data_IF_934847306045
#
_entry.id   IF_934847306045
#
_cell.length_a   1.000
_cell.length_b   1.000
_cell.length_c   1.000
_cell.angle_alpha   90.00
_cell.angle_beta   90.00
_cell.angle_gamma   90.00
#
_symmetry.space_group_name_H-M   'P 1'
#
loop_
_entity.id
_entity.type
_entity.pdbx_description
1 polymer ?
#
# COMPACT_ATOMS: atom_id res chain seq x y z
N UNK A 1 -14.13 36.90 2.43
CA UNK A 1 -14.32 37.85 2.36
C UNK A 1 -13.56 39.34 2.15
N UNK A 2 -13.83 40.11 1.49
CA UNK A 2 -13.34 41.40 1.25
C UNK A 2 -13.04 42.17 2.61
N UNK A 3 -11.86 42.78 2.76
CA UNK A 3 -12.18 43.69 4.04
C UNK A 3 -11.03 45.15 3.48
N UNK A 4 -11.65 46.44 3.90
CA UNK A 4 -10.90 47.81 3.44
C UNK A 4 -9.35 47.49 3.48
N UNK A 5 -9.16 47.13 4.54
CA UNK A 5 -7.80 46.52 4.70
C UNK A 5 -7.14 45.75 4.18
N UNK A 6 -6.12 45.26 3.34
CA UNK A 6 -5.41 44.18 3.27
C UNK A 6 -4.18 44.02 3.92
N UNK A 7 -4.23 42.73 4.21
CA UNK A 7 -3.23 41.98 5.08
C UNK A 7 -2.77 41.14 4.47
N UNK A 8 -1.20 41.20 4.82
CA UNK A 8 -0.60 40.07 4.87
C UNK A 8 -0.90 38.73 4.43
N UNK A 9 -0.17 37.59 3.50
CA UNK A 9 -0.97 36.80 3.45
C UNK A 9 0.53 35.52 3.35
N UNK A 10 0.52 34.90 4.12
CA UNK A 10 2.28 33.99 3.94
C UNK A 10 1.41 32.39 3.26
N UNK A 11 2.28 31.90 2.80
CA UNK A 11 2.32 31.01 2.03
C UNK A 11 2.76 29.45 3.74
N UNK A 12 1.90 27.91 3.80
CA UNK A 12 2.26 27.30 4.56
C UNK A 12 3.12 26.16 3.58
N UNK A 13 3.95 25.28 4.21
CA UNK A 13 4.81 24.12 3.92
C UNK A 13 3.75 23.61 2.59
N UNK A 14 2.20 23.10 3.04
CA UNK A 14 1.57 22.62 1.83
C UNK A 14 1.46 23.46 0.56
N UNK A 15 1.49 24.81 0.49
CA UNK A 15 1.13 25.45 -0.33
C UNK A 15 -0.24 26.43 0.16
N UNK A 16 -1.17 26.07 1.12
CA UNK A 16 -2.39 26.83 1.48
C UNK A 16 -1.93 28.44 1.92
N UNK A 17 -2.65 29.24 1.65
CA UNK A 17 -2.66 30.56 2.21
C UNK A 17 -2.53 30.79 3.69
N UNK A 18 -1.84 31.57 4.56
CA UNK A 18 -1.81 31.93 5.73
C UNK A 18 -2.85 33.58 6.08
N UNK A 19 -3.93 33.11 6.57
CA UNK A 19 -4.85 34.09 6.77
C UNK A 19 -4.82 34.80 8.34
N UNK A 20 -3.85 34.57 9.19
CA UNK A 20 -4.10 34.66 10.73
C UNK A 20 -4.09 35.77 11.04
N UNK A 21 -3.59 36.77 10.82
CA UNK A 21 -3.50 38.46 10.64
C UNK A 21 -5.23 38.55 10.39
N UNK A 22 -5.09 38.38 8.92
CA UNK A 22 -7.30 38.93 8.95
C UNK A 22 -7.86 38.64 9.84
N UNK A 23 -7.84 37.24 9.90
CA UNK A 23 -8.92 36.67 10.61
C UNK A 23 -8.82 36.73 12.46
N UNK A 24 -7.96 37.47 12.99
CA UNK A 24 -6.96 37.96 13.76
C UNK A 24 -7.84 39.70 13.88
N UNK A 25 -7.74 40.12 12.90
CA UNK A 25 -8.42 41.76 13.23
C UNK A 25 -9.76 41.79 13.48
N UNK A 26 -10.35 40.62 12.34
CA UNK A 26 -11.57 40.20 12.22
C UNK A 26 -12.28 39.78 13.68
N UNK A 27 -11.97 38.93 14.40
CA UNK A 27 -12.21 38.77 15.67
C UNK A 27 -12.21 39.88 16.82
N UNK A 28 -11.09 40.61 16.48
CA UNK A 28 -11.04 41.53 17.13
C UNK A 28 -11.79 42.73 17.24
N UNK A 29 -12.20 43.43 15.92
CA UNK A 29 -12.76 44.51 15.40
C UNK A 29 -14.07 44.31 15.17
N UNK A 30 -14.66 43.04 14.92
CA UNK A 30 -16.11 43.13 14.35
C UNK A 30 -16.81 42.46 15.33
N UNK A 31 -18.19 42.40 14.95
CA UNK A 31 -19.41 41.95 15.69
C UNK A 31 -19.48 40.53 14.99
N UNK A 32 -18.66 39.84 13.88
CA UNK A 32 -19.28 38.57 13.06
C UNK A 32 -18.98 37.99 14.12
N UNK A 33 -20.29 37.01 13.42
CA UNK A 33 -20.18 35.59 14.28
C UNK A 33 -18.78 34.31 13.33
N UNK A 34 -17.73 34.34 14.56
CA UNK A 34 -16.88 33.03 13.14
C UNK A 34 -17.34 31.85 13.66
N UNK A 35 -17.39 31.19 12.38
CA UNK A 35 -17.63 29.88 12.24
C UNK A 35 -16.29 29.22 11.36
N UNK A 36 -16.47 27.70 11.76
CA UNK A 36 -15.81 27.17 10.65
C UNK A 36 -16.18 25.83 10.38
N UNK A 37 -16.51 25.67 8.71
CA UNK A 37 -17.00 24.37 7.89
C UNK A 37 -16.23 23.58 7.93
N UNK A 38 -16.90 21.88 7.98
CA UNK A 38 -16.03 20.67 7.46
C UNK A 38 -16.96 20.14 6.76
N UNK A 39 -17.26 20.16 5.74
CA UNK A 39 -17.56 19.21 4.48
C UNK A 39 -17.20 18.19 3.87
N UNK A 40 -18.30 16.71 4.31
CA UNK A 40 -17.36 15.48 3.26
C UNK A 40 -19.19 15.11 2.79
N UNK A 41 -19.12 15.18 1.32
CA UNK A 41 -19.95 14.87 0.76
C UNK A 41 -21.38 16.10 1.31
N UNK A 42 -22.61 15.30 1.59
CA UNK A 42 -23.81 15.93 2.21
C UNK A 42 -23.87 15.98 3.35
N UNK A 43 -22.85 15.57 4.58
CA UNK A 43 -22.18 15.43 5.68
C UNK A 43 -21.70 16.58 6.18
N UNK A 44 -22.10 17.68 6.67
CA UNK A 44 -21.30 18.77 7.38
C UNK A 44 -21.16 19.24 8.80
N UNK A 45 -20.49 19.63 9.21
CA UNK A 45 -20.32 20.08 10.49
C UNK A 45 -19.91 22.00 10.61
N UNK A 46 -20.49 22.55 11.48
CA UNK A 46 -20.45 24.01 12.02
C UNK A 46 -19.99 24.31 13.07
N UNK A 47 -18.65 24.76 13.50
CA UNK A 47 -18.00 24.65 14.42
C UNK A 47 -18.17 26.06 14.97
N UNK A 48 -18.93 26.49 16.06
CA UNK A 48 -19.29 27.97 16.23
C UNK A 48 -18.19 28.32 18.03
N UNK A 49 -18.38 29.27 18.30
CA UNK A 49 -17.71 29.02 19.73
C UNK A 49 -18.64 29.30 20.66
N UNK A 50 -20.01 29.96 20.62
CA UNK A 50 -21.20 29.99 21.39
C UNK A 50 -22.17 28.77 20.94
N UNK A 51 -23.03 28.95 21.97
CA UNK A 51 -24.33 28.16 21.56
C UNK A 51 -25.52 29.03 20.87
N UNK A 52 -25.39 30.52 21.22
CA UNK A 52 -25.97 31.17 20.47
C UNK A 52 -26.01 31.23 19.27
N UNK A 53 -24.53 31.50 18.62
CA UNK A 53 -23.77 31.17 17.62
C UNK A 53 -24.33 30.23 16.45
N UNK A 54 -24.32 29.16 17.45
CA UNK A 54 -24.89 27.52 16.78
C UNK A 54 -26.27 27.69 16.21
N UNK A 55 -27.00 28.32 17.31
CA UNK A 55 -28.22 28.06 17.32
C UNK A 55 -28.72 29.24 16.07
N UNK A 56 -28.40 30.33 16.33
CA UNK A 56 -28.95 31.40 14.72
C UNK A 56 -28.09 30.66 13.26
N UNK A 57 -26.42 30.13 13.32
CA UNK A 57 -26.10 29.44 12.27
C UNK A 57 -27.02 28.51 11.90
N UNK A 58 -27.45 27.07 12.81
CA UNK A 58 -28.30 26.54 12.22
C UNK A 58 -29.81 26.77 11.64
N UNK A 59 -30.22 27.98 11.77
CA UNK A 59 -31.66 27.86 11.21
C UNK A 59 -31.23 28.50 9.90
N UNK A 60 -30.25 30.02 9.75
CA UNK A 60 -29.60 30.44 8.86
C UNK A 60 -29.44 29.51 7.77
N UNK A 61 -28.86 28.37 8.12
CA UNK A 61 -28.39 27.06 7.46
C UNK A 61 -29.41 26.29 6.76
N UNK A 62 -30.51 26.04 8.23
CA UNK A 62 -31.58 25.16 7.02
C UNK A 62 -32.61 26.12 5.75
N UNK A 63 -32.79 27.41 6.27
CA UNK A 63 -32.84 28.97 5.56
C UNK A 63 -32.78 28.69 4.24
N UNK A 64 -30.78 28.66 4.29
CA UNK A 64 -30.46 29.19 2.81
C UNK A 64 -31.01 27.59 2.57
N UNK A 65 -30.48 26.62 2.72
CA UNK A 65 -30.77 25.11 1.69
C UNK A 65 -31.77 25.10 1.13
N UNK A 66 -32.90 25.20 1.88
CA UNK A 66 -34.18 25.26 1.78
C UNK A 66 -34.54 26.52 0.08
N UNK A 67 -34.34 27.40 0.73
CA UNK A 67 -34.47 28.63 -0.45
C UNK A 67 -33.60 29.11 -1.20
N UNK A 68 -33.11 28.12 -1.26
CA UNK A 68 -31.09 28.09 -2.53
C UNK A 68 -30.92 27.12 -3.27
N UNK A 69 -31.59 26.15 -2.25
CA UNK A 69 -31.07 24.48 -3.09
C UNK A 69 -32.52 23.73 -2.85
N UNK A 70 -33.89 23.74 -2.54
CA UNK A 70 -34.80 23.48 -2.45
C UNK A 70 -34.59 21.79 -1.39
N UNK A 71 -34.12 22.23 -0.59
CA UNK A 71 -33.22 21.15 0.15
C UNK A 71 -33.59 20.97 1.67
N UNK A 72 -34.22 20.13 2.06
CA UNK A 72 -34.88 19.86 3.46
C UNK A 72 -33.55 19.42 4.60
N UNK A 73 -33.70 20.09 5.46
CA UNK A 73 -32.65 18.95 7.08
C UNK A 73 -33.41 17.78 7.12
N UNK A 74 -32.78 17.03 7.60
CA UNK A 74 -33.64 15.79 8.27
C UNK A 74 -32.89 16.36 10.43
N UNK A 75 -34.11 16.90 10.86
CA UNK A 75 -34.30 17.01 12.46
C UNK A 75 -34.04 16.38 12.87
N UNK A 76 -33.97 14.65 13.28
CA UNK A 76 -33.63 13.80 13.74
C UNK A 76 -32.16 13.44 13.57
N UNK A 77 -30.92 13.68 13.03
CA UNK A 77 -30.13 13.85 12.48
C UNK A 77 -29.04 15.03 12.71
N UNK A 78 -29.95 15.84 12.55
CA UNK A 78 -29.55 17.56 12.98
C UNK A 78 -29.37 17.88 14.07
N UNK A 79 -27.85 18.09 14.84
CA UNK A 79 -27.83 18.35 16.81
C UNK A 79 -27.42 19.23 16.92
N UNK A 80 -27.69 20.27 18.02
CA UNK A 80 -26.40 20.91 18.30
C UNK A 80 -25.41 20.39 19.36
N UNK A 81 -24.38 20.31 19.60
CA UNK A 81 -23.49 19.49 20.10
C UNK A 81 -22.83 20.27 20.87
N UNK A 82 -22.61 20.41 22.57
CA UNK A 82 -21.73 21.23 23.02
C UNK A 82 -19.78 20.15 23.07
N UNK A 83 -19.06 19.95 22.57
CA UNK A 83 -17.86 19.44 22.33
C UNK A 83 -16.96 18.86 23.58
N UNK A 84 -17.61 20.11 24.35
CA UNK A 84 -16.91 20.19 26.18
C UNK A 84 -17.66 18.80 26.77
N UNK A 85 -18.53 18.75 26.40
CA UNK A 85 -19.47 17.47 27.16
C UNK A 85 -19.92 16.37 26.48
N UNK A 86 -20.16 16.63 25.19
CA UNK A 86 -20.41 15.44 24.13
C UNK A 86 -19.68 14.72 23.15
N UNK A 87 -19.88 14.04 22.74
CA UNK A 87 -18.91 13.18 21.73
C UNK A 87 -19.80 13.92 20.52
N UNK A 88 -19.13 14.06 19.36
CA UNK A 88 -19.64 14.06 18.07
C UNK A 88 -19.50 13.45 16.90
N UNK A 89 -19.74 12.58 16.69
CA UNK A 89 -19.65 11.51 15.24
C UNK A 89 -19.28 12.21 13.78
N UNK A 90 -18.64 11.97 13.08
CA UNK A 90 -18.19 12.20 11.69
C UNK A 90 -17.62 11.28 10.95
N UNK A 91 -18.11 10.52 9.95
CA UNK A 91 -17.46 9.53 9.07
C UNK A 91 -16.41 8.63 10.04
N UNK A 92 -17.85 7.91 10.69
CA UNK A 92 -16.85 6.70 11.54
C UNK A 92 -16.16 6.88 12.71
N UNK A 93 -15.88 8.44 12.70
CA UNK A 93 -14.90 8.98 14.05
C UNK A 93 -15.96 9.32 15.47
N UNK A 94 -15.56 9.19 16.73
CA UNK A 94 -16.32 10.60 17.54
C UNK A 94 -15.51 11.11 18.33
N UNK A 95 -15.83 12.38 18.27
CA UNK A 95 -14.62 13.21 18.85
C UNK A 95 -15.21 14.42 19.60
N UNK A 96 -14.41 14.64 21.29
CA UNK A 96 -14.78 15.58 21.93
C UNK A 96 -13.54 16.33 22.45
N UNK A 97 -14.12 17.54 23.04
CA UNK A 97 -12.77 18.44 23.79
C UNK A 97 -12.50 17.87 25.07
N UNK A 98 -11.06 17.50 25.56
CA UNK A 98 -10.84 16.65 26.81
C UNK A 98 -10.14 17.87 27.51
N UNK A 99 -10.16 18.27 28.82
CA UNK A 99 -9.63 19.63 29.20
C UNK A 99 -8.11 18.88 30.00
N UNK A 100 -6.77 19.43 29.60
CA UNK A 100 -5.65 19.05 29.82
C UNK A 100 -4.27 20.39 29.64
N UNK A 101 -4.94 20.47 31.26
CA UNK A 101 -4.02 21.88 31.94
C UNK A 101 -4.55 23.14 31.74
N UNK A 102 -3.98 23.93 31.96
CA UNK A 102 -3.71 25.99 31.38
C UNK A 102 -3.45 26.01 30.60
N UNK A 103 -3.90 27.44 29.99
CA UNK A 103 -2.37 28.10 29.27
C UNK A 103 -1.98 29.50 30.17
N UNK A 104 -0.80 29.69 29.79
CA UNK A 104 -0.47 30.98 30.44
C UNK A 104 -1.34 31.95 30.81
N UNK A 105 -2.24 32.24 29.96
CA UNK A 105 -3.31 32.92 30.45
C UNK A 105 -4.39 32.50 31.70
N UNK A 106 -4.09 31.90 32.45
CA UNK A 106 -4.66 30.87 32.91
C UNK A 106 -6.40 30.54 32.66
N UNK A 107 -6.51 30.42 31.14
CA UNK A 107 -7.60 29.92 30.96
C UNK A 107 -7.50 28.01 30.37
N UNK A 108 -8.15 27.49 30.62
CA UNK A 108 -8.42 25.60 30.48
C UNK A 108 -7.81 25.71 29.21
N UNK A 109 -7.23 25.08 29.08
CA UNK A 109 -6.59 24.13 27.82
C UNK A 109 -7.09 23.03 27.31
N UNK A 110 -7.78 22.74 26.28
CA UNK A 110 -8.68 21.56 25.60
C UNK A 110 -7.53 20.78 24.47
N UNK A 111 -7.96 19.73 24.36
CA UNK A 111 -7.32 19.06 23.34
C UNK A 111 -8.29 17.69 22.78
N UNK A 112 -8.02 17.51 21.31
CA UNK A 112 -9.31 16.79 20.81
C UNK A 112 -8.96 15.69 21.04
N UNK A 113 -9.80 15.01 21.96
CA UNK A 113 -9.79 13.38 21.70
C UNK A 113 -10.71 12.81 20.80
N UNK A 114 -10.16 11.91 19.87
CA UNK A 114 -11.03 11.05 19.20
C UNK A 114 -11.03 9.38 19.13
N UNK A 115 -11.92 9.11 18.81
CA UNK A 115 -12.32 7.45 19.04
C UNK A 115 -12.91 6.82 17.55
N UNK A 116 -13.04 5.66 17.26
CA UNK A 116 -13.67 5.22 16.47
C UNK A 116 -15.19 4.86 17.13
N UNK A 117 -16.27 5.08 16.67
CA UNK A 117 -17.54 5.29 16.91
C UNK A 117 -17.94 3.66 17.28
N UNK A 118 -18.62 3.65 17.93
CA UNK A 118 -19.25 1.96 18.49
C UNK A 118 -19.44 0.90 17.13
N UNK A 119 -20.67 1.67 16.28
CA UNK A 119 -21.12 1.28 15.07
C UNK A 119 -19.89 0.59 14.30
N UNK A 120 -18.85 1.89 14.10
CA UNK A 120 -17.79 1.44 13.12
C UNK A 120 -16.60 0.10 13.62
N UNK A 121 -16.44 -0.30 15.16
CA UNK A 121 -15.93 -1.07 15.54
C UNK A 121 -16.48 -2.14 15.82
N UNK A 122 -18.06 -2.28 15.94
CA UNK A 122 -19.05 -3.50 15.34
C UNK A 122 -18.65 -4.31 14.05
N UNK A 123 -18.34 -3.11 13.14
CA UNK A 123 -18.53 -3.70 11.91
C UNK A 123 -17.12 -4.07 11.57
N UNK A 124 -16.19 -3.94 12.10
CA UNK A 124 -14.65 -4.00 11.97
C UNK A 124 -14.49 -5.50 12.81
N UNK A 125 -15.01 -6.03 14.03
CA UNK A 125 -15.13 -7.11 13.80
C UNK A 125 -15.87 -7.99 13.76
N UNK A 126 -16.89 -7.92 13.62
CA UNK A 126 -17.81 -8.49 12.40
C UNK A 126 -17.21 -9.26 11.13
N UNK A 127 -16.38 -8.12 10.15
CA UNK A 127 -15.97 -8.30 9.07
C UNK A 127 -14.68 -9.25 9.71
N UNK A 128 -14.12 -9.20 10.68
CA UNK A 128 -12.66 -9.60 10.90
C UNK A 128 -12.71 -11.14 11.17
N UNK A 129 -14.18 -11.37 11.81
CA UNK A 129 -14.55 -12.82 12.55
C UNK A 129 -15.12 -13.47 11.21
N UNK A 130 -15.87 -12.77 10.20
CA UNK A 130 -15.81 -13.41 8.38
C UNK A 130 -14.90 -13.83 7.74
N UNK A 131 -13.71 -13.05 7.76
CA UNK A 131 -12.37 -13.54 7.20
C UNK A 131 -11.48 -14.18 7.83
N UNK A 132 -12.12 -14.66 9.48
CA UNK A 132 -11.28 -15.64 9.85
C UNK A 132 -12.35 -17.22 9.75
N UNK A 133 -12.98 -16.82 9.67
CA UNK A 133 -13.89 -18.11 9.37
C UNK A 133 -13.35 -18.52 7.87
N UNK A 134 -13.39 -17.85 7.25
CA UNK A 134 -12.65 -18.01 5.64
C UNK A 134 -11.39 -18.94 5.87
N UNK A 135 -10.59 -18.39 6.47
CA UNK A 135 -9.17 -19.09 6.74
C UNK A 135 -9.36 -20.55 7.24
N UNK A 136 -10.22 -20.86 8.12
CA UNK A 136 -10.76 -21.84 8.74
C UNK A 136 -10.73 -23.32 8.17
N UNK A 137 -11.20 -23.48 7.26
CA UNK A 137 -11.25 -24.51 6.54
C UNK A 137 -11.02 -24.65 4.75
N UNK A 138 -9.54 -24.13 4.25
CA UNK A 138 -9.57 -23.73 3.14
C UNK A 138 -9.44 -25.44 2.47
N UNK A 139 -10.32 -25.41 1.04
CA UNK A 139 -10.45 -26.56 0.25
C UNK A 139 -8.76 -26.74 -0.37
N UNK A 140 -7.58 -25.79 -0.29
CA UNK A 140 -6.38 -25.88 -0.68
C UNK A 140 -5.42 -24.67 -0.41
N UNK A 141 -4.13 -24.78 -0.74
CA UNK A 141 -3.30 -23.98 -0.54
C UNK A 141 -3.03 -22.44 -1.10
N UNK A 142 -3.64 -22.36 -1.88
CA UNK A 142 -4.41 -21.24 -2.81
C UNK A 142 -5.51 -20.62 -2.30
N UNK A 143 -6.85 -20.95 -1.62
CA UNK A 143 -7.25 -20.81 -1.19
C UNK A 143 -7.51 -20.29 0.14
N UNK A 144 -5.87 -20.90 0.71
CA UNK A 144 -5.75 -20.52 1.93
C UNK A 144 -4.72 -18.89 1.64
N UNK A 145 -4.02 -19.15 0.40
CA UNK A 145 -3.49 -17.77 0.58
C UNK A 145 -4.35 -16.74 0.00
N UNK A 146 -5.37 -16.87 -0.31
CA UNK A 146 -6.36 -15.73 -1.13
C UNK A 146 -6.85 -15.62 0.45
N UNK A 147 -7.26 -16.28 1.29
CA UNK A 147 -8.14 -16.19 2.73
C UNK A 147 -7.32 -15.24 3.89
N UNK A 148 -5.92 -15.56 3.85
CA UNK A 148 -4.88 -14.73 4.99
C UNK A 148 -4.84 -13.44 4.29
N UNK A 149 -4.63 -13.36 2.45
CA UNK A 149 -4.36 -11.70 1.96
C UNK A 149 -5.43 -11.12 2.35
N UNK A 150 -6.49 -11.74 2.39
CA UNK A 150 -7.84 -10.69 2.19
C UNK A 150 -8.15 -10.39 3.70
N UNK A 151 -7.93 -10.98 4.89
CA UNK A 151 -7.63 -10.60 6.01
C UNK A 151 -6.57 -9.27 6.40
N UNK A 152 -5.20 -9.80 5.75
CA UNK A 152 -4.13 -8.91 5.82
C UNK A 152 -4.41 -7.37 5.48
N UNK A 153 -5.10 -7.26 4.39
CA UNK A 153 -5.50 -6.24 3.32
C UNK A 153 -6.72 -5.82 3.84
N UNK A 154 -7.60 -6.35 4.85
CA UNK A 154 -8.46 -5.61 5.50
C UNK A 154 -7.99 -4.82 7.26
N UNK A 155 -7.39 -5.39 7.64
CA UNK A 155 -6.80 -5.03 8.93
C UNK A 155 -5.47 -3.75 8.32
N UNK A 156 -5.11 -3.82 7.61
CA UNK A 156 -4.20 -2.77 6.94
C UNK A 156 -5.23 -1.53 6.36
N UNK A 157 -6.09 -2.27 5.44
CA UNK A 157 -7.14 -0.94 5.41
C UNK A 157 -7.44 -0.17 6.42
N UNK A 158 -8.38 -0.60 7.49
CA UNK A 158 -8.92 -0.32 8.84
C UNK A 158 -7.88 0.15 9.36
N UNK A 159 -6.77 -0.07 9.83
CA UNK A 159 -5.56 0.63 10.72
C UNK A 159 -5.33 2.33 9.97
N UNK A 160 -5.21 2.03 8.34
CA UNK A 160 -4.90 2.96 7.74
C UNK A 160 -5.58 4.27 7.65
N UNK A 161 -7.28 3.87 8.42
CA UNK A 161 -8.28 4.61 8.03
C UNK A 161 -8.18 5.15 9.60
N UNK A 162 -8.46 4.49 10.32
CA UNK A 162 -8.63 4.71 11.87
C UNK A 162 -7.08 5.43 12.80
N UNK A 163 -5.88 5.34 11.86
CA UNK A 163 -4.78 5.93 12.55
C UNK A 163 -4.75 7.31 12.94
N UNK A 164 -5.10 8.21 12.39
CA UNK A 164 -5.55 9.52 13.01
C UNK A 164 -6.38 9.57 14.29
N UNK A 165 -7.07 8.40 14.57
CA UNK A 165 -7.93 8.51 16.11
C UNK A 165 -6.62 8.77 17.22
N UNK A 166 -7.12 9.79 18.31
CA UNK A 166 -6.09 9.59 19.05
C UNK A 166 -5.73 8.91 19.94
N UNK A 167 -6.89 7.85 20.21
CA UNK A 167 -7.09 7.29 21.19
C UNK A 167 -7.13 5.60 20.45
N UNK A 168 -7.26 5.55 19.24
CA UNK A 168 -6.82 4.43 17.98
C UNK A 168 -6.85 3.02 18.96
N UNK A 169 -5.44 3.10 19.73
CA UNK A 169 -4.66 1.76 20.59
C UNK A 169 -5.99 1.57 21.39
N UNK A 170 -6.77 2.25 22.15
CA UNK A 170 -7.46 1.68 23.12
C UNK A 170 -8.82 1.31 22.75
N UNK A 171 -9.39 1.54 21.28
CA UNK A 171 -10.32 1.01 20.94
C UNK A 171 -10.18 -0.49 20.28
N UNK A 172 -8.98 -0.09 19.23
CA UNK A 172 -8.23 -1.47 18.79
C UNK A 172 -7.98 -2.84 19.65
N UNK A 173 -7.65 -2.27 20.94
CA UNK A 173 -7.84 -3.42 22.33
C UNK A 173 -8.84 -4.25 22.85
N UNK A 174 -10.11 -3.17 22.32
CA UNK A 174 -11.22 -4.15 22.93
C UNK A 174 -11.73 -4.63 21.73
N UNK A 175 -11.11 -4.27 20.49
CA UNK A 175 -11.76 -5.05 19.22
C UNK A 175 -10.46 -6.44 19.05
N UNK A 176 -9.43 -6.38 19.30
CA UNK A 176 -8.24 -7.38 19.25
C UNK A 176 -8.75 -8.42 20.19
N UNK A 177 -9.43 -8.35 21.55
CA UNK A 177 -9.33 -9.07 22.43
C UNK A 177 -10.54 -10.35 21.67
N UNK A 178 -11.31 -10.13 21.41
CA UNK A 178 -12.06 -11.07 21.06
C UNK A 178 -11.76 -11.72 19.32
N UNK A 179 -11.17 -11.10 19.14
CA UNK A 179 -10.33 -11.63 17.44
C UNK A 179 -9.53 -12.47 17.65
N UNK A 180 -8.77 -12.47 19.08
CA UNK A 180 -7.53 -13.56 18.82
C UNK A 180 -8.02 -14.30 19.57
N UNK A 181 -9.39 -14.21 20.22
CA UNK A 181 -10.14 -15.67 20.69
C UNK A 181 -10.71 -16.44 19.86
N UNK A 182 -11.36 -15.47 18.48
CA UNK A 182 -11.92 -16.18 17.08
C UNK A 182 -10.71 -16.60 16.74
N UNK A 183 -9.73 -16.51 16.37
CA UNK A 183 -8.18 -16.99 15.67
C UNK A 183 -7.48 -18.33 16.51
N UNK A 184 -7.80 -18.30 17.38
CA UNK A 184 -7.01 -19.52 18.97
C UNK A 184 -8.45 -20.60 18.61
N UNK A 185 -9.30 -20.39 18.85
CA UNK A 185 -10.57 -21.27 18.70
C UNK A 185 -10.46 -21.77 17.17
N UNK A 186 -10.73 -21.14 16.33
CA UNK A 186 -11.05 -21.75 14.98
C UNK A 186 -9.76 -22.56 14.23
N UNK A 187 -8.15 -21.32 14.67
CA UNK A 187 -6.98 -22.64 13.97
C UNK A 187 -6.16 -23.06 14.82
N UNK A 188 -6.47 -22.86 16.22
CA UNK A 188 -5.87 -24.42 17.23
C UNK A 188 -4.27 -24.16 16.93
N UNK A 189 -3.79 -25.43 16.68
CA UNK A 189 -2.44 -25.56 16.21
C UNK A 189 -2.07 -25.36 15.13
N UNK A 190 -2.75 -24.71 14.16
CA UNK A 190 -2.68 -23.93 13.19
C UNK A 190 -1.26 -23.08 12.90
N UNK A 191 -2.35 -22.13 14.33
CA UNK A 191 -2.00 -20.94 14.61
C UNK A 191 -0.85 -20.69 15.40
N UNK A 192 0.55 -20.25 15.02
CA UNK A 192 1.68 -19.98 15.62
C UNK A 192 1.93 -18.71 15.98
N UNK A 193 2.94 -18.58 17.11
CA UNK A 193 3.67 -17.36 17.22
C UNK A 193 4.75 -17.49 16.46
N UNK A 194 5.77 -16.33 16.08
CA UNK A 194 7.12 -16.25 15.76
C UNK A 194 8.18 -17.13 17.03
N UNK A 195 8.24 -16.86 17.78
CA UNK A 195 8.63 -17.54 19.53
C UNK A 195 8.65 -19.83 18.55
N UNK A 196 7.25 -19.65 18.38
CA UNK A 196 7.55 -21.29 18.54
C UNK A 196 7.30 -21.70 16.97
N UNK A 197 7.62 -20.88 15.64
CA UNK A 197 8.31 -21.01 14.64
C UNK A 197 10.03 -21.07 14.99
N UNK A 198 10.24 -20.15 15.59
CA UNK A 198 11.89 -20.27 16.02
C UNK A 198 12.09 -21.60 16.46
N UNK A 199 11.94 -22.09 17.85
CA UNK A 199 11.61 -23.18 18.47
C UNK A 199 12.29 -24.46 17.42
N UNK A 200 10.82 -24.66 16.57
CA UNK A 200 10.76 -25.68 15.40
C UNK A 200 11.72 -25.99 14.59
N UNK A 201 12.96 -23.87 14.30
CA UNK A 201 13.12 -24.56 13.18
C UNK A 201 12.78 -23.97 11.86
N UNK A 202 11.50 -23.89 12.02
CA UNK A 202 10.66 -23.79 10.88
C UNK A 202 10.98 -22.29 9.86
N UNK A 203 11.49 -22.35 9.46
CA UNK A 203 11.39 -20.96 8.51
C UNK A 203 10.31 -20.34 7.48
N UNK A 204 9.88 -18.91 8.16
CA UNK A 204 9.04 -18.10 8.35
C UNK A 204 9.05 -17.04 7.08
N UNK A 205 8.71 -16.29 6.04
CA UNK A 205 9.16 -15.28 5.48
C UNK A 205 8.10 -14.12 5.69
N UNK A 206 7.94 -13.28 6.30
CA UNK A 206 7.06 -12.26 6.39
C UNK A 206 7.31 -10.90 4.77
N UNK A 207 6.23 -10.89 4.37
CA UNK A 207 6.95 -9.87 3.22
C UNK A 207 6.61 -8.25 3.34
N UNK A 208 8.15 -7.80 2.71
CA UNK A 208 8.76 -6.69 3.27
C UNK A 208 7.83 -5.78 3.46
N UNK A 209 6.61 -5.26 2.83
CA UNK A 209 5.41 -4.48 3.89
C UNK A 209 4.91 -4.73 4.98
N UNK A 210 4.83 -5.66 5.21
CA UNK A 210 4.53 -6.35 6.56
C UNK A 210 5.48 -6.07 7.66
N UNK A 211 6.72 -6.54 7.36
CA UNK A 211 7.97 -6.43 8.03
C UNK A 211 7.94 -4.87 8.38
N UNK A 212 8.03 -4.19 7.59
CA UNK A 212 8.54 -2.61 7.96
C UNK A 212 7.43 -1.86 9.02
N UNK A 213 6.07 -2.47 8.64
CA UNK A 213 4.71 -1.81 9.52
C UNK A 213 4.80 -2.84 10.68
N UNK A 214 4.62 -3.87 11.07
CA UNK A 214 4.24 -4.84 11.65
C UNK A 214 5.11 -5.92 12.57
N UNK A 215 6.57 -5.69 11.84
CA UNK A 215 7.61 -6.68 12.24
C UNK A 215 8.23 -6.68 13.95
N UNK A 216 8.08 -5.40 14.51
CA UNK A 216 8.11 -5.17 15.91
C UNK A 216 7.44 -6.02 16.61
N UNK A 217 6.03 -6.29 16.10
CA UNK A 217 4.76 -6.87 17.30
C UNK A 217 4.64 -8.01 17.38
N UNK A 218 4.90 -8.42 19.11
CA UNK A 218 5.03 -9.93 19.19
C UNK A 218 3.42 -10.52 19.33
N UNK A 219 2.57 -10.07 18.33
CA UNK A 219 1.46 -9.98 18.23
C UNK A 219 0.73 -10.72 16.96
N UNK A 220 2.19 -10.89 16.07
CA UNK A 220 1.91 -11.02 14.86
C UNK A 220 2.00 -12.81 14.95
N UNK A 221 0.79 -13.93 14.03
CA UNK A 221 0.84 -14.70 14.10
C UNK A 221 1.02 -15.58 12.61
N UNK A 222 0.99 -16.67 12.74
CA UNK A 222 1.20 -17.54 11.22
C UNK A 222 0.40 -18.75 11.21
N UNK A 223 -0.66 -18.72 10.26
CA UNK A 223 -1.25 -19.56 9.58
C UNK A 223 -0.18 -20.62 9.33
N UNK A 224 -0.09 -22.58 9.64
CA UNK A 224 0.81 -23.36 9.06
C UNK A 224 2.05 -22.74 9.61
N UNK A 225 2.99 -22.60 8.33
CA UNK A 225 4.39 -22.59 8.54
C UNK A 225 5.22 -21.40 7.25
N UNK A 226 4.23 -20.49 7.20
CA UNK A 226 4.83 -19.65 6.45
C UNK A 226 3.78 -18.40 5.88
N UNK A 227 2.41 -18.59 6.13
CA UNK A 227 1.10 -17.26 6.27
C UNK A 227 1.28 -16.08 6.88
N UNK A 228 2.00 -14.96 6.98
CA UNK A 228 1.47 -14.52 8.28
C UNK A 228 0.07 -14.18 8.22
N UNK A 229 -0.34 -13.38 9.73
CA UNK A 229 -1.54 -13.15 9.78
C UNK A 229 -1.09 -11.55 10.75
N UNK A 230 -1.86 -10.33 10.19
CA UNK A 230 -1.26 -8.95 10.45
C UNK A 230 -2.20 -8.65 11.86
N UNK A 231 -1.28 -8.14 13.23
CA UNK A 231 -2.58 -8.10 14.11
C UNK A 231 -3.17 -7.07 14.10
N UNK A 232 -4.50 -7.15 14.50
CA UNK A 232 -5.84 -6.00 14.20
C UNK A 232 -5.45 -5.12 15.67
N UNK A 233 -4.57 -5.43 16.30
CA UNK A 233 -4.66 -4.68 17.88
C UNK A 233 -3.24 -4.06 17.43
N UNK A 234 -2.48 -3.85 16.35
CA UNK A 234 -0.91 -3.24 16.63
C UNK A 234 -1.14 -1.81 15.52
N UNK A 235 -1.73 -1.09 15.83
CA UNK A 235 -2.16 0.37 15.62
C UNK A 235 -1.66 1.49 16.35
N UNK A 236 -1.04 2.62 15.91
CA UNK A 236 -0.65 3.43 16.56
C UNK A 236 -1.21 4.99 16.15
N UNK A 237 -1.71 5.64 16.88
CA UNK A 237 -1.96 6.81 16.22
C UNK A 237 -1.05 7.80 16.02
N UNK A 238 -1.31 7.96 14.24
CA UNK A 238 -0.45 9.32 13.20
C UNK A 238 -1.28 10.39 13.31
N UNK A 239 -0.50 11.17 13.46
CA UNK A 239 -0.78 12.88 13.11
C UNK A 239 -1.34 13.17 11.47
N UNK A 240 -2.47 13.51 11.30
CA UNK A 240 -2.63 13.66 10.17
C UNK A 240 -2.53 15.18 9.63
N UNK A 241 -1.46 14.71 8.43
CA UNK A 241 -0.85 15.42 7.47
C UNK A 241 -2.17 16.41 6.57
N UNK A 242 -1.98 17.49 6.07
CA UNK A 242 -2.43 18.17 4.96
C UNK A 242 -1.94 17.92 4.14
N UNK A 243 -2.76 17.28 2.98
CA UNK A 243 -1.85 17.23 1.54
C UNK A 243 -1.87 18.52 1.17
N UNK A 244 -0.09 18.09 -0.03
CA UNK A 244 0.12 19.28 -0.72
C UNK A 244 -1.16 19.76 -1.64
N UNK A 245 -0.62 20.98 -1.65
CA UNK A 245 -2.44 22.06 -2.55
C UNK A 245 -2.02 21.54 -3.81
N UNK A 246 -0.84 21.27 -4.28
CA UNK A 246 -0.40 20.54 -5.57
C UNK A 246 -1.19 18.94 -6.17
N UNK A 247 -1.46 18.53 -5.09
CA UNK A 247 -1.88 17.42 -5.14
C UNK A 247 -2.87 17.13 -5.05
N UNK A 248 -3.75 16.90 -6.96
CA UNK A 248 -5.30 16.52 -7.61
C UNK A 248 -5.26 15.62 -8.36
N UNK A 249 -6.42 14.83 -7.81
CA UNK A 249 -6.48 14.02 -9.26
C UNK A 249 -7.12 14.11 -10.52
N UNK A 250 -8.14 15.53 -10.24
CA UNK A 250 -8.66 16.02 -11.86
C UNK A 250 -7.54 16.57 -12.62
N UNK A 251 -6.32 17.11 -12.11
CA UNK A 251 -5.83 18.12 -12.57
C UNK A 251 -4.49 17.38 -13.39
N UNK A 252 -4.05 16.73 -15.01
CA UNK A 252 -2.70 16.32 -14.90
C UNK A 252 -1.35 16.46 -13.91
N UNK A 253 -1.20 17.90 -13.97
CA UNK A 253 -0.54 18.39 -12.62
C UNK A 253 -0.71 17.61 -11.62
N UNK A 254 -1.34 17.83 -11.05
CA UNK A 254 -1.69 17.17 -9.60
C UNK A 254 -1.56 15.94 -9.67
N UNK A 255 -1.95 15.35 -10.23
CA UNK A 255 -2.31 13.62 -10.59
C UNK A 255 0.16 13.19 -10.98
N UNK A 256 0.20 13.95 -11.79
CA UNK A 256 1.96 13.62 -11.45
C UNK A 256 2.74 13.71 -10.03
N UNK A 257 1.77 14.57 -9.35
CA UNK A 257 2.56 14.37 -7.98
C UNK A 257 1.90 13.50 -7.20
N UNK A 258 1.13 12.53 -7.59
CA UNK A 258 0.55 11.61 -7.15
C UNK A 258 0.96 9.91 -7.44
N UNK A 259 1.17 10.33 -8.80
CA UNK A 259 2.07 9.08 -9.59
C UNK A 259 3.17 8.85 -10.13
N UNK A 260 3.92 10.44 -9.55
CA UNK A 260 5.64 10.03 -10.06
C UNK A 260 6.00 8.92 -9.78
N UNK A 261 5.71 7.59 -9.12
CA UNK A 261 6.67 6.41 -8.87
C UNK A 261 5.75 5.17 -9.72
N UNK A 262 4.82 5.63 -10.30
CA UNK A 262 3.64 4.33 -10.64
C UNK A 262 3.14 4.72 -12.34
N UNK A 263 3.89 5.79 -12.60
CA UNK A 263 3.07 6.50 -14.01
C UNK A 263 3.88 5.62 -15.40
N UNK A 264 5.04 4.95 -15.17
CA UNK A 264 5.70 4.34 -15.82
C UNK A 264 5.41 2.69 -16.33
N UNK A 265 4.18 2.32 -15.28
CA UNK A 265 3.42 1.16 -15.29
C UNK A 265 2.17 1.21 -15.44
N UNK A 266 1.89 0.29 -16.27
CA UNK A 266 0.37 -0.58 -16.91
C UNK A 266 -0.34 -0.77 -15.52
N UNK A 267 -1.05 -0.25 -14.92
CA UNK A 267 -2.06 -0.80 -13.75
C UNK A 267 -2.89 -2.00 -13.83
N UNK A 268 -3.59 -1.88 -15.06
CA UNK A 268 -4.15 -3.07 -15.30
C UNK A 268 -3.70 -4.29 -15.26
N UNK A 269 -2.02 -4.30 -15.55
CA UNK A 269 -1.49 -5.53 -15.68
C UNK A 269 -1.02 -5.79 -14.56
N UNK A 270 -0.47 -4.73 -13.84
CA UNK A 270 -0.08 -4.88 -11.96
C UNK A 270 -1.57 -5.63 -11.69
N UNK A 271 -2.40 -5.17 -11.55
CA UNK A 271 -4.08 -5.70 -11.14
C UNK A 271 -4.16 -7.18 -11.43
N UNK A 272 -3.85 -7.16 -12.72
CA UNK A 272 -4.06 -8.80 -13.41
C UNK A 272 -2.46 -9.65 -12.72
N UNK A 273 -1.92 -9.54 -12.15
CA UNK A 273 -0.85 -10.05 -11.97
C UNK A 273 -1.20 -10.54 -10.30
N UNK A 274 -1.86 -9.28 -9.45
CA UNK A 274 -1.99 -9.50 -8.48
C UNK A 274 -3.37 -10.37 -7.77
N UNK A 275 -4.24 -10.58 -8.82
CA UNK A 275 -5.21 -11.23 -8.94
C UNK A 275 -4.73 -12.85 -9.49
N UNK A 276 -3.83 -12.85 -9.93
CA UNK A 276 -3.78 -14.28 -11.08
C UNK A 276 -2.54 -14.25 -10.09
N UNK A 277 -2.02 -14.97 -8.84
CA UNK A 277 -0.91 -15.56 -8.81
C UNK A 277 -0.22 -16.77 -9.35
N UNK A 278 0.98 -17.04 -9.57
CA UNK A 278 1.40 -18.72 -10.50
C UNK A 278 1.40 -19.17 -9.40
N UNK A 279 0.61 -20.28 -9.58
CA UNK A 279 0.38 -21.49 -8.70
C UNK A 279 1.28 -22.22 -8.54
N UNK A 280 1.50 -23.20 -7.31
CA UNK A 280 2.38 -23.80 -6.95
C UNK A 280 3.81 -23.33 -6.64
N UNK A 281 3.71 -21.96 -6.49
CA UNK A 281 4.77 -20.96 -6.21
C UNK A 281 4.82 -20.57 -4.51
N UNK A 282 5.49 -19.98 -4.28
CA UNK A 282 5.58 -19.85 -2.89
C UNK A 282 5.00 -18.36 -2.75
N UNK A 283 4.51 -17.88 -1.61
CA UNK A 283 4.18 -16.45 -1.20
C UNK A 283 5.64 -15.40 -1.36
N UNK A 284 6.42 -15.68 -0.89
CA UNK A 284 7.79 -14.86 -1.47
C UNK A 284 7.48 -14.66 -3.06
N UNK A 285 7.77 -15.74 -3.62
CA UNK A 285 7.68 -15.25 -5.07
C UNK A 285 6.70 -14.53 -5.80
N UNK A 286 5.63 -14.66 -5.61
CA UNK A 286 4.68 -13.89 -5.54
C UNK A 286 4.54 -12.56 -5.73
N UNK A 287 4.55 -12.49 -4.57
CA UNK A 287 4.85 -10.84 -4.19
C UNK A 287 5.87 -10.33 -4.57
N UNK A 288 7.35 -10.93 -4.44
CA UNK A 288 8.39 -10.43 -5.23
C UNK A 288 8.05 -10.27 -6.65
N UNK A 289 7.32 -11.26 -7.30
CA UNK A 289 7.15 -11.06 -8.90
C UNK A 289 6.12 -9.26 -9.12
N UNK A 290 5.34 -9.09 -8.13
CA UNK A 290 4.75 -8.16 -8.18
C UNK A 290 5.69 -6.81 -7.71
N UNK A 291 6.40 -7.35 -7.01
CA UNK A 291 7.74 -5.94 -6.39
C UNK A 291 8.85 -5.32 -7.67
N UNK A 292 9.00 -6.82 -8.23
CA UNK A 292 9.70 -6.66 -9.58
C UNK A 292 9.53 -6.10 -10.81
N UNK A 293 8.41 -6.31 -10.81
CA UNK A 293 7.34 -5.64 -11.93
C UNK A 293 7.18 -4.21 -11.96
N UNK A 294 7.25 -3.84 -10.27
CA UNK A 294 7.02 -2.35 -10.43
C UNK A 294 8.46 -2.00 -10.13
N UNK A 295 9.18 -2.12 -9.69
CA UNK A 295 10.87 -1.83 -9.86
C UNK A 295 11.27 -1.62 -11.01
N UNK A 296 11.13 -2.60 -11.79
CA UNK A 296 11.37 -2.57 -13.38
C UNK A 296 10.30 -1.58 -14.43
N UNK A 297 9.58 -0.77 -13.23
CA UNK A 297 8.75 -0.30 -14.26
C UNK A 297 7.98 -0.66 -15.23
N UNK A 298 7.40 -2.12 -15.19
CA UNK A 298 7.10 -2.98 -16.16
C UNK A 298 7.13 -3.14 -17.47
N UNK A 299 9.07 -2.88 -17.56
CA UNK A 299 9.77 -3.82 -18.42
C UNK A 299 10.81 -4.94 -18.36
N UNK A 300 10.89 -5.75 -19.58
CA UNK A 300 11.62 -6.43 -19.72
C UNK A 300 13.12 -6.14 -19.14
N UNK A 301 13.82 -6.43 -17.97
CA UNK A 301 14.73 -6.59 -17.24
C UNK A 301 16.37 -6.38 -18.81
N UNK A 302 16.29 -7.04 -19.67
CA UNK A 302 17.55 -7.45 -20.77
C UNK A 302 17.23 -6.24 -22.17
N UNK A 303 15.53 -6.66 -22.32
CA UNK A 303 15.03 -5.40 -23.72
C UNK A 303 14.97 -4.41 -23.50
N UNK A 304 14.51 -3.79 -21.93
CA UNK A 304 14.14 -2.68 -21.65
C UNK A 304 12.52 -2.38 -22.69
N UNK A 305 12.05 -2.71 -23.22
CA UNK A 305 11.09 -2.76 -23.36
C UNK A 305 9.99 -2.66 -22.33
N UNK A 306 8.73 -2.74 -22.91
CA UNK A 306 7.45 -2.48 -21.91
C UNK A 306 6.74 -4.21 -22.52
N UNK A 307 6.30 -4.91 -21.18
CA UNK A 307 6.00 -5.95 -21.15
C UNK A 307 3.81 -6.10 -21.64
N UNK A 308 3.66 -6.31 -22.04
CA UNK A 308 2.44 -6.72 -22.12
C UNK A 308 1.36 -7.91 -21.22
N UNK A 309 0.47 -8.08 -20.66
CA UNK A 309 0.02 -8.98 -19.71
C UNK A 309 0.39 -10.44 -20.20
N UNK A 310 0.44 -11.06 -21.22
CA UNK A 310 0.85 -12.42 -20.97
C UNK A 310 2.30 -12.61 -20.82
N UNK A 311 3.23 -11.65 -20.96
CA UNK A 311 4.59 -11.43 -21.57
C UNK A 311 5.49 -11.22 -20.36
N UNK A 312 4.49 -10.94 -19.17
CA UNK A 312 5.24 -10.95 -18.03
C UNK A 312 5.62 -12.26 -16.87
N UNK A 313 7.32 -12.80 -17.53
CA UNK A 313 7.85 -14.10 -16.83
C UNK A 313 8.39 -13.74 -15.81
N UNK A 314 8.40 -13.91 -14.18
CA UNK A 314 9.47 -14.31 -13.26
C UNK A 314 10.44 -14.97 -13.35
N UNK A 315 11.59 -14.95 -13.71
CA UNK A 315 12.88 -15.74 -13.95
C UNK A 315 13.57 -15.77 -12.83
N UNK A 316 13.92 -17.36 -12.19
CA UNK A 316 14.88 -17.38 -11.38
C UNK A 316 16.58 -17.36 -12.00
N UNK A 317 17.28 -16.30 -11.46
CA UNK A 317 18.56 -16.39 -11.98
C UNK A 317 19.67 -17.28 -12.08
N UNK A 318 19.33 -17.91 -10.67
CA UNK A 318 19.82 -19.07 -10.30
C UNK A 318 18.74 -20.07 -10.11
N UNK A 319 18.39 -21.14 -11.16
CA UNK A 319 17.11 -22.17 -11.12
C UNK A 319 16.98 -23.11 -9.72
N UNK A 320 15.95 -23.19 -9.15
CA UNK A 320 15.49 -24.00 -8.06
C UNK A 320 16.19 -24.60 -7.91
N UNK A 321 16.32 -26.08 -8.77
CA UNK A 321 17.02 -27.11 -9.18
C UNK A 321 18.73 -27.19 -8.59
N UNK A 322 19.47 -26.27 -8.61
CA UNK A 322 20.77 -25.60 -7.92
C UNK A 322 20.60 -24.72 -7.08
N UNK A 323 19.59 -24.75 -5.71
CA UNK A 323 19.66 -24.29 -4.76
C UNK A 323 18.70 -23.20 -5.17
N UNK A 324 18.45 -22.80 -5.75
CA UNK A 324 17.71 -21.20 -6.06
C UNK A 324 17.03 -21.17 -5.00
N UNK A 325 16.69 -19.51 -4.61
CA UNK A 325 15.67 -19.42 -3.72
C UNK A 325 14.55 -18.24 -4.47
N UNK A 326 13.54 -18.37 -3.47
CA UNK A 326 12.18 -17.09 -4.20
C UNK A 326 12.67 -15.66 -3.75
N UNK A 327 13.81 -15.48 -3.11
CA UNK A 327 13.86 -14.39 -2.84
C UNK A 327 14.08 -13.37 -3.59
N UNK A 328 13.92 -11.94 -3.33
CA UNK A 328 13.67 -10.85 -4.65
C UNK A 328 15.05 -10.95 -4.98
N UNK A 329 16.65 -10.81 -4.72
CA UNK A 329 17.49 -10.68 -5.03
C UNK A 329 17.76 -11.78 -6.33
N UNK A 330 17.25 -12.97 -6.14
CA UNK A 330 17.57 -13.94 -7.39
C UNK A 330 16.20 -14.04 -8.64
N UNK A 331 15.11 -13.42 -8.63
CA UNK A 331 14.46 -12.99 -8.96
C UNK A 331 14.30 -11.81 -10.39
N UNK A 332 14.00 -11.86 -11.28
CA UNK A 332 13.88 -10.83 -12.25
C UNK A 332 12.78 -11.14 -13.47
N UNK A 333 11.83 -10.18 -13.50
CA UNK A 333 11.31 -9.78 -15.02
C UNK A 333 11.81 -10.15 -16.16
N UNK A 334 11.23 -10.89 -17.08
CA UNK A 334 11.84 -10.98 -18.64
C UNK A 334 10.21 -11.39 -19.65
N UNK A 335 10.54 -10.89 -20.97
CA UNK A 335 9.63 -11.10 -21.55
C UNK A 335 9.61 -13.19 -21.81
N UNK A 336 8.37 -13.51 -22.09
CA UNK A 336 8.77 -15.02 -22.59
C UNK A 336 9.47 -15.11 -23.02
N UNK A 337 9.54 -15.02 -24.89
CA UNK A 337 11.01 -15.44 -25.67
C UNK A 337 12.44 -14.82 -25.28
N UNK A 338 12.46 -14.11 -24.36
CA UNK A 338 13.90 -14.07 -23.41
C UNK A 338 14.20 -14.90 -22.14
N UNK A 339 12.95 -15.57 -21.47
CA UNK A 339 12.82 -16.23 -20.50
C UNK A 339 13.27 -17.86 -20.96
N UNK A 340 12.85 -18.50 -22.56
CA UNK A 340 12.88 -19.15 -23.72
C UNK A 340 14.44 -19.21 -23.67
N UNK A 341 15.41 -18.14 -24.04
CA UNK A 341 16.75 -17.94 -24.46
C UNK A 341 17.32 -18.08 -23.33
N UNK A 342 17.29 -17.89 -22.20
CA UNK A 342 17.69 -17.77 -20.80
C UNK A 342 18.43 -19.18 -20.98
N UNK A 343 17.22 -20.06 -21.47
CA UNK A 343 17.02 -21.96 -20.91
C UNK A 343 17.47 -22.41 -22.10
N UNK A 344 17.51 -21.91 -23.53
CA UNK A 344 18.13 -22.22 -24.43
C UNK A 344 19.68 -22.73 -24.70
N UNK A 345 19.51 -24.04 -24.83
CA UNK A 345 21.27 -24.90 -25.31
C UNK A 345 21.61 -25.01 -26.60
N UNK A 346 20.24 -25.25 -27.75
CA UNK A 346 21.04 -25.65 -28.45
C UNK A 346 21.15 -23.95 -29.78
N UNK A 347 22.39 -24.14 -30.07
CA UNK A 347 22.27 -23.01 -31.46
C UNK A 347 21.66 -22.72 -32.19
N UNK A 348 20.62 -23.75 -33.00
CA UNK A 348 19.74 -23.79 -33.53
C UNK A 348 19.01 -22.51 -32.98
N UNK A 349 18.03 -23.24 -31.81
CA UNK A 349 17.04 -22.64 -30.89
C UNK A 349 17.46 -21.08 -30.62
N UNK A 350 18.85 -20.76 -30.72
CA UNK A 350 19.25 -19.42 -29.89
C UNK A 350 19.34 -18.92 -31.02
N UNK A 351 19.89 -19.11 -32.34
CA UNK A 351 19.58 -18.51 -33.43
C UNK A 351 17.98 -17.62 -33.84
N UNK A 352 17.79 -18.93 -33.62
CA UNK A 352 15.91 -19.30 -34.28
C UNK A 352 15.25 -18.11 -33.49
N UNK A 353 15.75 -17.83 -32.04
CA UNK A 353 14.99 -16.83 -30.83
C UNK A 353 15.14 -15.49 -30.90
N UNK A 354 16.55 -15.38 -31.45
CA UNK A 354 17.42 -14.13 -31.35
C UNK A 354 16.86 -13.22 -32.71
N UNK A 355 16.65 -13.84 -33.90
CA UNK A 355 16.43 -13.65 -35.14
C UNK A 355 14.71 -12.57 -34.97
N UNK A 356 15.02 -11.40 -34.60
CA UNK A 356 13.93 -10.53 -34.53
C UNK A 356 13.78 -9.35 -33.39
N UNK A 357 14.81 -9.87 -32.25
CA UNK A 357 15.19 -9.18 -31.00
C UNK A 357 16.08 -8.14 -31.30
N UNK A 358 16.71 -8.05 -31.85
CA UNK A 358 17.68 -6.72 -32.34
C UNK A 358 18.52 -6.16 -30.42
N UNK A 359 18.99 -6.97 -30.09
CA UNK A 359 19.78 -6.65 -28.77
C UNK A 359 20.86 -6.14 -28.99
N UNK A 360 21.07 -5.00 -28.70
CA UNK A 360 22.24 -4.28 -28.23
C UNK A 360 23.44 -4.76 -27.64
N UNK A 361 25.01 -4.35 -27.40
CA UNK A 361 26.00 -5.34 -26.98
C UNK A 361 25.43 -5.35 -25.46
N UNK A 362 25.05 -4.08 -24.54
CA UNK A 362 24.89 -4.23 -23.36
C UNK A 362 23.83 -5.50 -22.60
N UNK A 363 22.79 -5.31 -23.48
CA UNK A 363 21.30 -6.54 -22.88
C UNK A 363 22.03 -7.44 -23.65
N UNK A 364 23.19 -8.10 -24.68
CA UNK A 364 23.38 -9.49 -25.20
C UNK A 364 24.50 -10.01 -23.43
N UNK A 365 25.00 -8.86 -23.70
CA UNK A 365 25.87 -9.30 -22.00
C UNK A 365 25.41 -9.49 -20.78
N UNK A 366 24.11 -8.44 -20.49
CA UNK A 366 22.99 -9.06 -19.57
C UNK A 366 22.81 -10.53 -19.50
N UNK A 367 22.09 -10.96 -21.25
CA UNK A 367 21.54 -12.01 -21.22
C UNK A 367 22.48 -13.37 -20.83
N UNK A 368 23.97 -13.35 -21.25
CA UNK A 368 24.66 -14.00 -21.00
C UNK A 368 25.08 -13.95 -20.18
N UNK A 369 24.42 -13.59 -18.79
CA UNK A 369 24.84 -13.94 -17.57
C UNK A 369 24.43 -14.15 -16.91
N UNK A 370 22.55 -13.90 -17.05
CA UNK A 370 21.38 -14.92 -16.74
C UNK A 370 21.34 -16.43 -17.11
N UNK A 371 21.72 -16.45 -18.14
CA UNK A 371 22.27 -17.82 -19.12
C UNK A 371 23.21 -18.68 -17.91
N UNK A 372 24.55 -17.96 -17.80
CA UNK A 372 25.55 -18.69 -16.77
C UNK A 372 25.00 -19.31 -15.53
N UNK A 373 23.90 -18.30 -15.12
CA UNK A 373 23.63 -18.86 -14.04
C UNK A 373 22.40 -19.60 -14.26
N UNK A 374 22.20 -19.94 -14.93
CA UNK A 374 20.68 -20.71 -15.41
C UNK A 374 21.18 -22.09 -16.00
N UNK A 375 22.19 -22.47 -16.77
CA UNK A 375 23.19 -23.20 -17.27
C UNK A 375 24.45 -23.43 -16.72
N UNK A 376 24.94 -24.54 -16.30
CA UNK A 376 26.29 -24.41 -15.71
C UNK A 376 27.06 -25.33 -16.54
N UNK A 377 27.06 -26.43 -16.72
CA UNK A 377 27.26 -27.44 -17.12
C UNK A 377 28.16 -27.35 -18.88
N UNK A 378 27.28 -26.62 -19.98
CA UNK A 378 27.52 -26.18 -21.36
C UNK A 378 27.00 -25.08 -21.28
N UNK A 379 27.45 -23.49 -20.97
CA UNK A 379 26.13 -22.41 -21.58
C UNK A 379 26.49 -21.92 -22.78
N UNK A 380 26.58 -22.24 -23.71
CA UNK A 380 26.70 -21.32 -25.21
C UNK A 380 26.73 -19.92 -25.08
N UNK A 381 27.88 -19.34 -25.18
CA UNK A 381 27.63 -17.84 -24.66
C UNK A 381 27.67 -16.59 -26.13
N UNK A 382 26.61 -16.62 -26.69
CA UNK A 382 26.09 -15.22 -27.57
C UNK A 382 27.34 -14.64 -27.85
N UNK A 383 27.45 -13.91 -29.09
CA UNK A 383 29.29 -13.34 -29.34
C UNK A 383 28.10 -12.01 -29.04
N UNK A 384 29.30 -11.27 -28.71
CA UNK A 384 29.09 -9.60 -28.21
C UNK A 384 28.76 -8.44 -29.76
N UNK A 385 28.84 -9.12 -30.69
CA UNK A 385 28.96 -9.19 -32.08
C UNK A 385 27.47 -9.87 -32.72
N UNK A 386 26.74 -9.19 -32.87
CA UNK A 386 25.63 -9.34 -34.22
C UNK A 386 25.30 -9.12 -35.16
N UNK A 387 26.27 -10.02 -36.00
CA UNK A 387 26.39 -9.96 -37.50
C UNK A 387 24.91 -9.05 -38.02
N UNK A 388 25.28 -7.78 -38.15
CA UNK A 388 23.64 -6.98 -39.30
C UNK A 388 22.68 -8.20 -39.99
N UNK A 389 22.12 -8.34 -39.23
CA UNK A 389 20.95 -8.61 -40.06
C UNK A 389 20.83 -10.55 -40.90
N UNK A 390 21.89 -10.73 -41.45
CA UNK A 390 21.54 -11.13 -42.58
C UNK A 390 21.50 -12.81 -42.47
N UNK A 391 21.94 -13.41 -42.97
CA UNK A 391 21.42 -14.97 -42.65
C UNK A 391 22.85 -15.78 -42.89
N UNK A 392 22.96 -16.36 -41.81
CA UNK A 392 24.27 -16.84 -41.36
C UNK A 392 24.54 -18.42 -42.44
N UNK A 393 25.69 -17.93 -43.74
CA UNK A 393 26.33 -18.82 -44.31
C UNK A 393 27.71 -19.16 -43.46
N UNK A 394 27.32 -20.36 -43.02
CA UNK A 394 28.02 -21.03 -41.87
C UNK A 394 29.69 -20.24 -42.03
N UNK A 395 30.43 -20.17 -41.09
CA UNK A 395 31.49 -20.31 -40.43
C UNK A 395 31.43 -18.96 -39.30
N UNK A 396 32.18 -19.34 -38.26
CA UNK A 396 32.85 -19.07 -36.93
C UNK A 396 33.18 -20.04 -36.34
N UNK A 397 34.56 -20.06 -36.09
CA UNK A 397 35.54 -20.67 -35.46
C UNK A 397 35.28 -21.19 -34.04
N UNK A 398 35.09 -22.23 -33.50
CA UNK A 398 35.05 -22.26 -32.17
C UNK A 398 36.37 -22.37 -31.25
N UNK A 399 36.40 -21.40 -30.43
CA UNK A 399 37.80 -21.42 -29.30
C UNK A 399 37.15 -21.72 -28.05
N UNK A 400 37.39 -23.67 -27.90
CA UNK A 400 37.10 -24.09 -26.76
C UNK A 400 38.22 -23.94 -26.00
N UNK A 401 38.42 -23.39 -25.09
CA UNK A 401 39.06 -23.50 -24.09
C UNK A 401 38.90 -24.49 -23.19
N UNK A 402 39.80 -25.80 -23.32
CA UNK A 402 39.60 -26.86 -22.85
C UNK A 402 40.74 -26.56 -21.58
N UNK A 403 40.82 -26.51 -20.57
CA UNK A 403 41.70 -27.06 -19.56
C UNK A 403 42.10 -28.33 -19.19
N UNK A 404 43.09 -28.85 -19.65
CA UNK A 404 43.94 -29.98 -19.14
C UNK A 404 45.18 -29.45 -18.73
N UNK A 405 45.57 -30.40 -17.35
CA UNK A 405 46.22 -30.56 -16.41
C UNK A 405 47.49 -31.40 -17.46
N UNK A 406 48.80 -31.00 -17.26
CA UNK A 406 49.72 -31.87 -16.95
C UNK A 406 50.94 -32.22 -16.38
N UNK A 407 51.02 -32.95 -15.54
CA UNK A 407 52.06 -33.37 -14.85
C UNK A 407 53.18 -33.28 -15.13
N UNK A 408 54.32 -32.79 -14.84
CA UNK A 408 55.82 -33.65 -14.43
C UNK A 408 56.36 -32.75 -13.35
#
# INVERSE_FOLDING_TARGET
MPTKRQYAVGVSQNGSLIHSSRYGSLRAKTQLKECHIVRYADDFRIFCKTRGDAQRLYFATKDWLHHRLGLEVNEQKSQIVNLKKRYSEFLGFKMKLDRRGTKKNGEPKYIVQSHITEKSAEKIAQKARELIYNIQNPADRNEQFQATYFYNSFVIGVHNYYDMATHVQKDFRKIAFPIHKSLKVRLRDRLKTKKQLEQKKIKSTVPKHIQEAYGKSQQLRFVGNDKVLVPIGYVSHKKPIAKGRTVNKFTPEGRECIHKGLERIDKNILHYLMRNPVRYRSIEFNDNRLSLYCAQQGKCAVRGIFLDRDDVYCHHRTPRHLGGKDNYKNLIIVSEVIHKLIHANSEETIFKLLRGLNLGQAQIRKLNQLRKLAIVESCFVISDVIPDGAPCERKLSCTVLSGGKSRD
#
